data_IF_677721339002
#
_entry.id   IF_677721339002
#
_cell.length_a   1.000
_cell.length_b   1.000
_cell.length_c   1.000
_cell.angle_alpha   90.00
_cell.angle_beta   90.00
_cell.angle_gamma   90.00
#
_symmetry.space_group_name_H-M   'P 1'
#
loop_
_entity.id
_entity.type
_entity.pdbx_description
1 polymer ?
#
# COMPACT_ATOMS: atom_id res chain seq x y z
N UNK A 1 -10.68 -10.18 -31.38
CA UNK A 1 -9.85 -10.33 -30.45
C UNK A 1 -10.75 -10.39 -29.24
N UNK A 2 -11.40 -10.95 -28.51
CA UNK A 2 -12.09 -11.11 -27.79
C UNK A 2 -11.68 -10.85 -26.24
N UNK A 3 -11.27 -10.02 -26.04
CA UNK A 3 -11.20 -9.20 -24.35
C UNK A 3 -12.04 -9.27 -23.07
N UNK A 4 -13.07 -9.88 -23.30
CA UNK A 4 -13.77 -9.19 -22.28
C UNK A 4 -13.98 -10.45 -21.45
N UNK A 5 -14.03 -11.50 -21.44
CA UNK A 5 -14.33 -12.86 -20.62
C UNK A 5 -12.91 -13.20 -19.28
N UNK A 6 -12.00 -12.74 -20.00
CA UNK A 6 -11.03 -13.55 -19.10
C UNK A 6 -10.53 -13.28 -17.54
N UNK A 7 -10.83 -12.21 -17.32
CA UNK A 7 -10.63 -11.75 -15.84
C UNK A 7 -11.71 -11.74 -15.28
N UNK A 8 -12.17 -13.02 -14.56
CA UNK A 8 -13.35 -13.19 -12.98
C UNK A 8 -11.97 -12.71 -11.92
N UNK A 9 -12.11 -10.75 -12.10
CA UNK A 9 -11.43 -10.50 -10.56
C UNK A 9 -12.54 -9.98 -9.79
N UNK A 10 -12.33 -10.63 -8.33
CA UNK A 10 -13.62 -9.90 -7.75
C UNK A 10 -13.00 -8.36 -7.46
N UNK A 11 -14.58 -7.55 -6.88
CA UNK A 11 -14.69 -6.15 -6.97
C UNK A 11 -15.04 -6.20 -5.29
N UNK A 12 -14.41 -5.45 -4.75
CA UNK A 12 -14.75 -5.14 -3.11
C UNK A 12 -14.93 -3.87 -3.31
N UNK A 13 -16.11 -3.32 -2.27
CA UNK A 13 -16.53 -1.92 -1.74
C UNK A 13 -15.68 -1.37 -0.52
N UNK A 14 -15.37 -2.50 -0.11
CA UNK A 14 -14.99 -2.41 1.71
C UNK A 14 -13.43 -2.95 1.64
N UNK A 15 -12.39 -3.27 2.94
CA UNK A 15 -11.93 -3.48 2.63
C UNK A 15 -10.82 -3.51 3.69
N UNK A 16 -11.93 -3.20 4.84
CA UNK A 16 -11.55 -2.95 6.55
C UNK A 16 -11.41 -4.15 7.50
N UNK A 17 -12.33 -4.97 6.71
CA UNK A 17 -12.22 -6.69 7.52
C UNK A 17 -11.41 -7.25 7.06
N UNK A 18 -10.54 -7.30 6.09
CA UNK A 18 -9.44 -7.85 6.11
C UNK A 18 -8.02 -7.83 6.82
N UNK A 19 -7.46 -9.06 6.90
CA UNK A 19 -6.94 -9.41 8.04
C UNK A 19 -5.78 -8.26 8.05
N UNK A 20 -4.89 -8.26 7.08
CA UNK A 20 -3.52 -7.30 6.94
C UNK A 20 -4.36 -5.47 7.32
N UNK A 21 -5.68 -5.58 7.12
CA UNK A 21 -5.74 -4.18 7.10
C UNK A 21 -6.44 -3.81 8.80
N UNK A 22 -6.83 -5.39 9.21
CA UNK A 22 -7.58 -5.22 10.56
C UNK A 22 -6.44 -4.92 11.89
N UNK A 23 -5.36 -6.03 11.06
CA UNK A 23 -4.38 -6.03 12.30
C UNK A 23 -3.10 -5.00 12.18
N UNK A 24 -3.63 -3.97 11.16
CA UNK A 24 -2.39 -3.06 10.39
C UNK A 24 -1.21 -3.84 10.11
N UNK A 25 -0.68 -4.84 9.70
CA UNK A 25 0.30 -5.50 9.71
C UNK A 25 0.66 -5.03 8.02
N UNK A 26 2.13 -4.37 8.26
CA UNK A 26 2.28 -3.48 6.74
C UNK A 26 3.75 -4.39 6.67
N UNK A 27 3.09 -5.38 5.16
CA UNK A 27 4.45 -6.22 4.61
C UNK A 27 4.83 -5.39 2.98
N UNK A 28 4.32 -4.23 3.03
CA UNK A 28 4.97 -3.26 1.84
C UNK A 28 5.15 -1.85 2.30
N UNK A 29 5.85 -0.85 1.81
CA UNK A 29 6.14 0.29 2.17
C UNK A 29 5.21 0.81 2.07
N UNK A 30 4.47 2.42 2.88
CA UNK A 30 3.53 3.41 1.97
C UNK A 30 3.52 3.55 0.95
N UNK A 31 4.21 3.86 0.36
CA UNK A 31 5.41 4.51 -0.81
C UNK A 31 4.69 3.59 -1.85
N UNK A 32 5.57 2.43 -1.69
CA UNK A 32 4.66 1.44 -2.63
C UNK A 32 3.16 1.12 -2.91
N UNK A 33 2.64 1.27 -1.76
CA UNK A 33 1.33 1.13 -1.76
C UNK A 33 0.21 2.25 -2.25
N UNK A 34 1.13 3.19 -2.33
CA UNK A 34 0.25 4.77 -2.58
C UNK A 34 0.71 4.97 -3.74
N UNK A 35 1.93 5.18 -4.60
CA UNK A 35 2.27 5.22 -5.89
C UNK A 35 1.64 4.46 -7.16
N UNK A 36 1.19 2.98 -6.70
CA UNK A 36 0.56 1.42 -6.97
C UNK A 36 -0.87 1.85 -7.42
N UNK A 37 -1.41 2.58 -6.00
CA UNK A 37 -2.91 2.34 -5.92
C UNK A 37 -3.40 1.33 -5.39
N UNK A 38 -2.74 0.80 -4.56
CA UNK A 38 -2.80 -0.90 -4.08
C UNK A 38 -2.77 -1.29 -2.98
N UNK A 39 -3.24 -2.08 -1.86
CA UNK A 39 -2.82 -2.40 -1.05
C UNK A 39 -3.25 -3.91 -0.83
N UNK A 40 -2.41 -5.08 -0.15
CA UNK A 40 -2.19 -6.18 0.08
C UNK A 40 -3.09 -6.12 1.68
N UNK A 41 -4.00 -7.55 1.49
CA UNK A 41 -5.52 -7.56 2.15
C UNK A 41 -5.76 -8.89 3.54
N UNK A 42 -4.67 -9.63 2.82
CA UNK A 42 -4.34 -11.10 3.24
C UNK A 42 -3.26 -12.02 2.71
N UNK A 43 -2.64 -13.25 3.70
CA UNK A 43 -2.00 -13.96 3.10
C UNK A 43 -2.61 -15.15 3.32
N UNK A 44 -1.95 -15.74 1.71
CA UNK A 44 -2.55 -17.23 1.88
C UNK A 44 -1.24 -18.19 1.80
N UNK A 45 -1.78 -19.54 1.89
CA UNK A 45 -1.32 -20.58 0.97
C UNK A 45 -0.50 -20.39 -0.36
N UNK A 46 -1.66 -20.02 -1.08
CA UNK A 46 -1.83 -19.83 -2.80
C UNK A 46 -0.85 -18.53 -3.20
N UNK A 47 -0.54 -17.99 -2.62
CA UNK A 47 -0.28 -16.32 -2.72
C UNK A 47 -0.70 -15.16 -1.58
N UNK A 48 -0.35 -14.05 -2.15
CA UNK A 48 -1.02 -12.72 -1.10
C UNK A 48 -2.46 -12.31 -2.24
N UNK A 49 -3.33 -12.19 -1.55
CA UNK A 49 -4.39 -11.08 -1.96
C UNK A 49 -3.99 -9.55 -1.84
N UNK A 50 -4.09 -8.88 -3.02
CA UNK A 50 -3.97 -7.46 -3.17
C UNK A 50 -4.89 -7.02 -4.06
N UNK A 51 -5.36 -5.56 -3.30
CA UNK A 51 -6.25 -4.79 -3.83
C UNK A 51 -5.78 -4.09 -5.25
N UNK A 52 -6.54 -3.39 -6.27
CA UNK A 52 -5.89 -2.79 -7.36
C UNK A 52 -7.00 -1.64 -7.55
N UNK A 53 -6.97 -0.69 -8.02
CA UNK A 53 -7.93 0.43 -8.45
C UNK A 53 -7.96 0.80 -9.84
N UNK A 54 -7.45 -0.49 -10.59
CA UNK A 54 -7.05 -0.30 -12.11
C UNK A 54 -6.61 -1.76 -12.42
N UNK A 55 -6.91 -2.32 -13.90
CA UNK A 55 -6.95 -3.19 -14.25
C UNK A 55 -5.39 -4.01 -14.58
N UNK A 56 -4.74 -2.72 -14.93
CA UNK A 56 -3.13 -2.64 -15.25
C UNK A 56 -1.97 -3.02 -14.23
N UNK A 57 -2.85 -3.84 -13.53
CA UNK A 57 -1.89 -4.39 -12.30
C UNK A 57 -0.82 -5.16 -12.37
N UNK A 58 -0.60 -6.05 -13.76
CA UNK A 58 0.40 -7.03 -14.05
C UNK A 58 1.59 -6.59 -13.90
N UNK A 59 2.08 -5.62 -13.99
CA UNK A 59 3.36 -4.81 -13.56
C UNK A 59 4.00 -4.71 -11.96
N UNK A 60 2.80 -4.32 -11.37
CA UNK A 60 2.78 -4.01 -10.14
C UNK A 60 2.63 -5.12 -9.43
N UNK A 61 1.94 -6.70 -10.09
CA UNK A 61 2.03 -7.72 -9.46
C UNK A 61 3.22 -8.77 -9.94
N UNK A 62 4.11 -8.27 -10.64
CA UNK A 62 5.41 -8.78 -10.74
C UNK A 62 6.75 -8.69 -9.79
N UNK A 63 6.31 -7.03 -9.55
CA UNK A 63 7.04 -6.27 -8.93
C UNK A 63 7.07 -6.42 -7.15
N UNK A 64 5.55 -6.80 -6.84
CA UNK A 64 5.33 -7.30 -5.40
C UNK A 64 5.88 -9.16 -5.02
N UNK A 65 5.39 -10.07 -6.82
CA UNK A 65 5.97 -11.03 -6.24
C UNK A 65 7.97 -11.15 -6.29
N UNK A 66 8.42 -10.46 -6.90
CA UNK A 66 9.77 -10.21 -6.46
C UNK A 66 10.24 -9.72 -5.13
N UNK A 67 9.36 -8.41 -4.59
CA UNK A 67 9.83 -8.72 -3.16
C UNK A 67 9.34 -9.08 -2.21
N UNK A 68 7.93 -9.76 -2.41
CA UNK A 68 7.18 -10.44 -1.38
C UNK A 68 7.56 -11.94 -1.41
N UNK A 69 8.44 -12.29 -2.54
CA UNK A 69 8.43 -13.87 -2.56
C UNK A 69 6.93 -14.95 -3.23
N UNK A 70 5.85 -14.28 -2.87
CA UNK A 70 4.85 -14.78 -3.06
C UNK A 70 3.69 -14.31 -4.41
N UNK A 71 3.07 -15.44 -4.46
CA UNK A 71 2.51 -15.04 -6.27
C UNK A 71 1.20 -14.18 -5.56
N UNK A 72 0.94 -13.01 -6.58
CA UNK A 72 -0.18 -11.78 -6.14
C UNK A 72 -1.42 -12.33 -7.00
N UNK A 73 -2.43 -12.36 -6.35
CA UNK A 73 -3.84 -12.56 -6.23
C UNK A 73 -4.00 -11.42 -6.61
N UNK A 74 -4.70 -10.43 -7.60
CA UNK A 74 -5.26 -9.21 -7.92
C UNK A 74 -6.80 -9.24 -7.33
N UNK A 75 -7.31 -8.71 -6.61
CA UNK A 75 -8.61 -7.93 -6.46
C UNK A 75 -8.97 -6.30 -6.83
N UNK A 76 -10.07 -6.20 -7.46
CA UNK A 76 -10.41 -4.17 -7.39
C UNK A 76 -11.17 -3.97 -6.52
N UNK A 77 -11.01 -2.62 -6.50
CA UNK A 77 -11.48 -2.18 -5.34
C UNK A 77 -11.83 -0.45 -5.88
N UNK A 78 -12.56 -0.08 -5.48
CA UNK A 78 -12.96 1.80 -5.55
C UNK A 78 -11.30 2.39 -5.00
N UNK A 79 -10.89 3.40 -6.03
CA UNK A 79 -9.83 4.64 -4.84
C UNK A 79 -9.96 4.58 -3.86
N UNK A 80 -11.27 4.95 -3.25
CA UNK A 80 -11.16 5.78 -2.11
C UNK A 80 -11.19 4.46 -0.56
N UNK A 81 -11.82 3.50 -1.16
CA UNK A 81 -11.77 2.18 -0.19
C UNK A 81 -10.45 1.90 -0.01
N UNK A 82 -9.36 1.27 -1.15
CA UNK A 82 -8.11 1.58 -1.00
C UNK A 82 -7.27 2.57 -0.44
N UNK A 83 -7.48 3.87 -0.72
CA UNK A 83 -6.55 4.86 0.10
C UNK A 83 -7.33 5.11 1.95
N UNK A 84 -8.29 4.69 2.03
CA UNK A 84 -8.96 4.27 3.56
C UNK A 84 -8.28 3.22 4.01
N UNK A 85 -8.02 2.15 3.14
CA UNK A 85 -7.51 1.08 3.79
C UNK A 85 -5.97 1.16 3.97
N UNK A 86 -5.28 2.14 2.93
CA UNK A 86 -4.25 2.68 3.21
C UNK A 86 -3.64 3.23 4.80
N UNK A 87 -4.68 4.36 4.75
CA UNK A 87 -4.80 5.06 5.88
C UNK A 87 -4.83 4.14 7.41
N UNK A 88 -5.75 3.48 7.07
CA UNK A 88 -6.08 2.70 8.59
C UNK A 88 -4.52 2.17 8.67
N UNK A 89 -4.16 0.97 7.91
CA UNK A 89 -3.11 0.11 7.82
C UNK A 89 -1.73 0.85 8.70
N UNK A 90 -1.55 2.30 8.07
CA UNK A 90 -0.54 3.18 8.01
C UNK A 90 -0.37 4.17 9.12
N UNK A 91 -1.98 3.89 10.20
CA UNK A 91 -1.81 5.00 10.95
C UNK A 91 -0.81 5.30 12.18
N UNK A 92 0.34 4.37 12.35
CA UNK A 92 1.08 4.72 13.81
C UNK A 92 2.51 4.75 13.09
N UNK A 93 3.05 6.23 12.35
CA UNK A 93 4.41 6.64 13.14
C UNK A 93 4.14 8.47 13.52
N UNK A 94 3.22 8.71 13.71
CA UNK A 94 2.66 10.40 14.19
C UNK A 94 2.02 9.97 15.27
N UNK A 95 1.87 9.17 16.11
CA UNK A 95 1.52 9.22 17.79
C UNK A 95 2.19 9.66 18.24
N UNK A 96 3.30 10.98 18.19
CA UNK A 96 4.33 11.58 19.00
C UNK A 96 3.79 12.59 19.43
N UNK A 97 2.85 13.18 18.90
CA UNK A 97 2.55 14.84 19.08
C UNK A 97 1.43 15.10 18.70
N UNK A 98 0.33 15.03 19.16
CA UNK A 98 -0.67 15.84 20.01
C UNK A 98 -1.50 15.60 21.01
N UNK A 99 -0.99 14.89 21.87
CA UNK A 99 -1.27 15.44 23.49
C UNK A 99 -1.73 16.74 23.64
N UNK A 100 -2.56 17.15 23.18
CA UNK A 100 -3.27 18.37 23.47
C UNK A 100 -4.36 18.76 22.51
N UNK A 101 -5.56 18.51 23.57
CA UNK A 101 -6.65 19.78 23.33
C UNK A 101 -7.85 19.77 21.73
N UNK A 102 -8.77 19.08 22.19
CA UNK A 102 -10.26 19.86 20.98
C UNK A 102 -10.82 19.05 20.06
N UNK A 103 -11.81 19.56 20.32
CA UNK A 103 -12.40 18.53 19.34
C UNK A 103 -12.93 18.41 17.89
N UNK A 104 -13.28 17.72 17.10
CA UNK A 104 -13.78 18.07 15.63
C UNK A 104 -13.78 19.56 14.95
N UNK A 105 -12.68 19.17 13.89
CA UNK A 105 -13.05 20.50 12.60
C UNK A 105 -12.68 19.88 11.27
N UNK A 106 -13.72 19.65 10.52
CA UNK A 106 -13.74 19.75 9.43
C UNK A 106 -13.14 21.18 8.97
N UNK A 107 -11.94 21.27 7.78
CA UNK A 107 -11.56 21.99 6.89
C UNK A 107 -10.59 21.98 5.90
N UNK A 108 -10.61 21.45 4.82
CA UNK A 108 -9.42 21.69 3.83
C UNK A 108 -8.81 22.72 3.77
N UNK A 109 -7.28 22.22 3.70
CA UNK A 109 -6.50 23.35 2.80
C UNK A 109 -5.22 22.32 2.43
N UNK A 110 -4.96 21.96 1.43
CA UNK A 110 -3.97 21.40 0.20
C UNK A 110 -3.24 22.73 -0.05
N UNK A 111 -1.85 23.10 0.45
CA UNK A 111 -0.98 23.78 0.21
C UNK A 111 0.37 22.65 0.21
N UNK A 112 0.59 22.53 -1.59
CA UNK A 112 1.72 22.42 -1.84
C UNK A 112 2.64 23.03 -2.09
N UNK A 113 3.65 23.50 -0.92
CA UNK A 113 4.47 24.69 -0.99
C UNK A 113 5.61 23.39 -1.77
N UNK A 114 5.97 23.31 -2.65
CA UNK A 114 6.97 22.86 -3.62
C UNK A 114 8.27 24.19 -3.82
N UNK A 115 9.10 24.41 -2.71
CA UNK A 115 10.29 25.17 -2.89
C UNK A 115 11.29 24.73 -2.04
N UNK A 116 12.68 24.50 -2.35
CA UNK A 116 13.49 23.23 -1.63
C UNK A 116 14.63 24.02 -0.93
N UNK A 117 15.29 23.07 0.03
CA UNK A 117 16.33 23.23 0.67
C UNK A 117 17.10 21.68 1.69
N UNK A 118 17.90 21.44 1.11
CA UNK A 118 18.82 19.95 1.93
C UNK A 118 18.44 20.05 3.54
N UNK A 119 19.19 19.10 3.78
CA UNK A 119 19.62 18.51 5.16
C UNK A 119 18.78 18.46 6.33
N UNK A 120 18.05 17.24 6.36
CA UNK A 120 18.39 16.18 7.91
C UNK A 120 17.36 14.92 8.13
N UNK A 121 17.61 14.13 7.76
CA UNK A 121 17.57 13.15 8.59
C UNK A 121 18.17 11.85 8.48
N UNK A 122 19.66 11.75 8.75
CA UNK A 122 20.57 10.49 9.07
C UNK A 122 19.93 9.69 9.96
N UNK A 123 20.12 8.17 9.14
CA UNK A 123 20.33 7.14 9.81
C UNK A 123 19.46 6.31 10.66
N UNK A 124 18.56 5.48 9.66
CA UNK A 124 18.58 4.11 10.83
C UNK A 124 17.07 3.34 10.27
N UNK A 125 16.96 2.24 9.42
CA UNK A 125 18.93 0.58 9.61
C UNK A 125 17.93 0.17 8.45
N UNK A 126 19.48 -0.03 7.54
CA UNK A 126 20.22 -1.23 6.50
C UNK A 126 18.95 -2.41 6.69
N UNK A 127 19.47 -3.11 5.08
CA UNK A 127 19.01 -4.43 5.09
C UNK A 127 18.73 -4.48 3.24
N UNK A 128 19.80 -4.95 2.99
CA UNK A 128 20.41 -6.17 2.41
C UNK A 128 21.69 -6.02 1.30
N UNK A 129 22.73 -5.58 1.53
CA UNK A 129 23.78 -5.16 0.56
C UNK A 129 24.19 -7.07 0.67
N UNK A 130 23.67 -7.61 -0.58
CA UNK A 130 24.13 -9.27 -1.09
C UNK A 130 23.46 -9.11 -2.63
N UNK A 131 23.38 -8.48 -3.38
CA UNK A 131 23.61 -8.91 -4.92
C UNK A 131 24.44 -8.37 -5.84
N UNK A 132 25.94 -8.65 -5.31
CA UNK A 132 26.95 -8.75 -6.27
C UNK A 132 27.36 -10.39 -6.63
N UNK A 133 26.56 -10.42 -7.63
CA UNK A 133 27.74 -11.68 -8.82
C UNK A 133 28.56 -12.90 -7.84
N UNK A 134 27.76 -14.09 -7.71
CA UNK A 134 29.44 -14.87 -8.42
C UNK A 134 28.91 -15.97 -8.75
N UNK A 135 28.95 -15.78 -10.02
CA UNK A 135 29.21 -16.72 -11.18
C UNK A 135 29.92 -15.94 -12.67
#
# INVERSE_FOLDING_TARGET
>A
MNYSLEYKIPFFMELSDFPLIKESQQIIPLQLAKQNEMIPLKIEEEGIICAFTHLEFDQACQELKIILGKKIQPVLSTKEAIFHAIDRCYQEVHTFQSLNSGPLKDESEVDYDLDQDESKAEVVSFLNQIFIQGI
#
